data_IF_587437953531
#
_entry.id   IF_587437953531
#
_cell.length_a   1.000
_cell.length_b   1.000
_cell.length_c   1.000
_cell.angle_alpha   90.00
_cell.angle_beta   90.00
_cell.angle_gamma   90.00
#
_symmetry.space_group_name_H-M   'P 1'
#
loop_
_entity.id
_entity.type
_entity.pdbx_description
1 polymer ?
#
# COMPACT_ATOMS: atom_id res chain seq x y z
N UNK A 1 -13.39 -35.92 46.29
CA UNK A 1 -14.36 -35.88 45.53
C UNK A 1 -14.43 -37.60 44.49
N UNK A 2 -15.55 -37.59 43.89
CA UNK A 2 -15.49 -38.66 43.10
C UNK A 2 -14.55 -38.47 41.52
N UNK A 3 -13.97 -38.96 40.67
CA UNK A 3 -13.42 -38.48 40.06
C UNK A 3 -14.46 -38.98 38.90
N UNK A 4 -14.58 -38.46 37.62
CA UNK A 4 -15.92 -38.36 36.64
C UNK A 4 -14.79 -38.71 35.59
N UNK A 5 -15.50 -39.76 34.01
CA UNK A 5 -15.27 -40.01 32.58
C UNK A 5 -15.68 -38.96 32.29
N UNK A 6 -14.84 -37.92 31.36
CA UNK A 6 -15.00 -36.86 30.59
C UNK A 6 -15.87 -37.94 29.21
N UNK A 7 -16.04 -39.11 29.35
CA UNK A 7 -16.58 -39.77 27.68
C UNK A 7 -18.00 -39.99 28.50
N UNK A 8 -18.38 -41.36 29.42
CA UNK A 8 -19.36 -41.51 29.92
C UNK A 8 -20.05 -41.05 30.92
N UNK A 9 -19.23 -39.80 31.83
CA UNK A 9 -19.80 -38.83 32.75
C UNK A 9 -19.95 -39.88 34.09
N UNK A 10 -19.88 -41.51 34.03
CA UNK A 10 -19.85 -42.50 35.07
C UNK A 10 -18.37 -41.83 35.86
N UNK A 11 -18.15 -42.80 37.39
CA UNK A 11 -17.12 -42.69 38.28
C UNK A 11 -16.31 -43.74 37.79
N UNK A 12 -14.97 -42.47 37.93
CA UNK A 12 -13.64 -43.73 37.69
C UNK A 12 -12.64 -44.18 38.55
N UNK A 13 -12.88 -45.58 38.95
CA UNK A 13 -12.34 -45.98 40.16
C UNK A 13 -10.48 -45.91 39.77
N UNK A 14 -9.86 -45.79 40.76
CA UNK A 14 -8.29 -45.55 40.43
C UNK A 14 -7.64 -46.87 39.90
N UNK A 15 -8.41 -47.81 39.57
CA UNK A 15 -7.64 -48.92 38.60
C UNK A 15 -7.94 -48.80 37.38
N UNK A 16 -8.70 -48.03 37.03
CA UNK A 16 -9.08 -47.85 36.10
C UNK A 16 -8.90 -46.32 35.29
N UNK A 17 -8.29 -45.51 36.19
CA UNK A 17 -8.11 -44.32 35.89
C UNK A 17 -6.89 -43.73 34.96
N UNK A 18 -7.19 -43.06 34.13
CA UNK A 18 -6.52 -42.67 32.75
C UNK A 18 -6.70 -40.93 33.01
N UNK A 19 -5.67 -40.13 33.83
CA UNK A 19 -5.41 -39.04 33.72
C UNK A 19 -4.61 -38.23 32.35
N UNK A 20 -5.72 -37.38 31.40
CA UNK A 20 -4.96 -36.86 29.83
C UNK A 20 -5.84 -36.11 29.56
N UNK A 21 -4.99 -34.76 29.12
CA UNK A 21 -5.73 -33.75 28.86
C UNK A 21 -6.74 -33.14 29.94
N UNK A 22 -6.23 -32.80 31.26
CA UNK A 22 -6.67 -32.47 32.26
C UNK A 22 -7.83 -32.78 33.29
N UNK A 23 -8.15 -34.34 32.54
CA UNK A 23 -9.34 -35.03 32.69
C UNK A 23 -9.18 -36.28 32.95
N UNK A 24 -9.90 -36.76 33.90
CA UNK A 24 -9.83 -38.10 33.82
C UNK A 24 -10.99 -39.22 32.58
N UNK A 25 -10.33 -40.45 32.64
CA UNK A 25 -11.12 -41.58 31.44
C UNK A 25 -11.35 -42.55 31.91
N UNK A 26 -11.97 -43.37 31.36
CA UNK A 26 -11.80 -45.32 31.71
C UNK A 26 -11.00 -45.21 30.65
N UNK A 27 -9.77 -46.30 30.51
CA UNK A 27 -9.07 -46.63 29.44
C UNK A 27 -9.91 -47.35 28.12
N UNK A 28 -11.11 -47.91 28.38
CA UNK A 28 -12.22 -48.18 27.40
C UNK A 28 -12.68 -47.23 26.84
N UNK A 29 -12.91 -45.57 27.84
CA UNK A 29 -13.40 -44.79 27.03
C UNK A 29 -12.51 -43.76 26.21
N UNK A 30 -11.44 -44.17 26.52
CA UNK A 30 -10.33 -43.06 25.74
C UNK A 30 -10.56 -43.49 24.29
N UNK A 31 -11.21 -43.03 23.40
CA UNK A 31 -11.18 -43.43 22.12
C UNK A 31 -11.11 -42.13 21.30
N UNK A 32 -11.15 -42.58 19.97
CA UNK A 32 -10.66 -41.06 18.76
C UNK A 32 -12.31 -40.91 18.83
N UNK A 33 -12.20 -39.16 18.56
CA UNK A 33 -13.80 -38.41 18.64
C UNK A 33 -14.37 -38.44 17.45
N UNK A 34 -13.08 -39.00 16.34
CA UNK A 34 -13.59 -38.96 14.54
C UNK A 34 -13.77 -40.47 14.30
N UNK A 35 -13.32 -41.52 14.50
CA UNK A 35 -13.61 -42.45 14.25
C UNK A 35 -13.68 -43.67 15.34
N UNK A 36 -13.64 -43.19 16.53
CA UNK A 36 -14.07 -44.10 17.82
C UNK A 36 -13.24 -45.12 17.95
N UNK A 37 -11.64 -45.39 17.66
CA UNK A 37 -10.82 -45.95 17.89
C UNK A 37 -10.07 -46.06 18.95
N UNK A 38 -9.69 -47.11 19.76
CA UNK A 38 -9.57 -47.17 21.19
C UNK A 38 -8.10 -46.64 21.37
N UNK A 39 -7.57 -45.15 21.95
CA UNK A 39 -6.73 -44.96 21.75
C UNK A 39 -5.93 -45.37 23.21
N UNK A 40 -4.25 -45.06 23.36
CA UNK A 40 -2.89 -45.30 24.12
C UNK A 40 -2.86 -44.09 24.72
N UNK A 41 -2.13 -44.06 25.72
CA UNK A 41 -1.14 -42.90 26.73
C UNK A 41 -0.44 -42.66 25.23
N UNK A 42 0.35 -43.64 24.62
CA UNK A 42 1.36 -43.46 23.78
C UNK A 42 0.96 -43.21 22.38
N UNK A 43 -0.16 -43.48 21.76
CA UNK A 43 -0.50 -43.22 20.31
C UNK A 43 -1.72 -42.28 20.20
N UNK A 44 -2.33 -41.68 21.42
CA UNK A 44 -2.92 -40.65 20.96
C UNK A 44 -2.44 -39.12 21.02
N UNK A 45 -3.29 -38.34 20.22
CA UNK A 45 -2.75 -36.85 20.26
C UNK A 45 -3.77 -35.98 20.60
N UNK A 46 -3.65 -35.16 21.19
CA UNK A 46 -4.66 -34.36 21.88
C UNK A 46 -4.84 -32.95 21.00
N UNK A 47 -5.81 -32.52 20.73
CA UNK A 47 -6.23 -31.49 19.49
C UNK A 47 -7.85 -30.63 20.92
N UNK A 48 -7.92 -29.49 20.98
CA UNK A 48 -8.94 -28.83 22.04
C UNK A 48 -9.76 -29.69 22.79
N UNK A 49 -8.58 -30.11 23.85
CA UNK A 49 -8.88 -31.22 25.24
C UNK A 49 -9.76 -32.66 24.63
N UNK A 50 -9.86 -33.09 23.58
CA UNK A 50 -10.13 -33.97 23.36
C UNK A 50 -9.15 -35.04 22.85
N UNK A 51 -9.04 -36.58 22.63
CA UNK A 51 -8.04 -37.42 21.85
C UNK A 51 -8.60 -37.81 20.80
N UNK A 52 -7.35 -37.60 19.94
CA UNK A 52 -7.62 -37.80 18.69
C UNK A 52 -6.53 -38.81 17.96
N UNK A 53 -7.01 -39.61 16.82
CA UNK A 53 -5.73 -40.43 16.31
C UNK A 53 -4.88 -39.66 15.43
N UNK A 54 -3.47 -40.16 15.18
CA UNK A 54 -2.12 -39.82 14.50
C UNK A 54 -3.10 -39.49 12.74
N UNK A 55 -3.73 -40.19 12.41
CA UNK A 55 -4.30 -39.99 11.18
C UNK A 55 -5.56 -38.57 11.16
N UNK A 56 -6.31 -38.81 12.16
CA UNK A 56 -7.71 -37.58 12.36
C UNK A 56 -7.01 -36.44 13.08
N UNK A 57 -6.24 -35.69 13.62
CA UNK A 57 -5.88 -34.67 14.19
C UNK A 57 -5.88 -33.69 13.19
N UNK A 58 -6.69 -33.00 13.79
CA UNK A 58 -6.78 -31.40 13.06
C UNK A 58 -5.23 -30.69 13.02
N UNK A 59 -4.64 -30.69 12.14
CA UNK A 59 -3.42 -30.28 11.97
C UNK A 59 -3.94 -28.73 11.42
N UNK A 60 -3.24 -27.99 12.09
CA UNK A 60 -3.36 -26.60 12.32
C UNK A 60 -2.70 -26.22 10.78
N UNK A 61 -3.50 -26.43 9.65
CA UNK A 61 -3.21 -25.88 8.92
C UNK A 61 -2.72 -24.47 8.84
N UNK A 62 -1.72 -23.97 8.30
CA UNK A 62 -1.09 -22.55 8.71
C UNK A 62 -2.03 -21.97 7.69
N UNK A 63 -3.06 -21.01 8.70
CA UNK A 63 -3.28 -19.89 8.44
C UNK A 63 -2.68 -18.91 7.54
N UNK A 64 -2.37 -18.88 6.50
CA UNK A 64 -2.32 -17.70 5.43
C UNK A 64 -2.81 -16.89 6.54
N UNK A 65 -2.19 -15.86 7.38
CA UNK A 65 -2.59 -14.73 8.45
C UNK A 65 -3.78 -13.94 6.37
N UNK A 66 -5.16 -13.79 6.94
CA UNK A 66 -6.01 -13.16 6.29
C UNK A 66 -5.51 -11.97 5.81
N UNK A 67 -4.66 -11.16 4.76
CA UNK A 67 -4.37 -9.90 4.45
C UNK A 67 -4.54 -8.99 6.09
N UNK A 68 -3.52 -8.82 6.43
CA UNK A 68 -2.49 -7.84 7.34
C UNK A 68 -3.00 -6.71 6.45
N UNK A 69 -3.21 -5.55 6.58
CA UNK A 69 -3.10 -4.31 6.28
C UNK A 69 -2.33 -3.48 5.79
N UNK A 70 -1.02 -4.09 6.56
CA UNK A 70 0.72 -3.89 5.88
C UNK A 70 0.74 -4.36 4.01
N UNK A 71 -0.45 -5.77 3.87
CA UNK A 71 0.42 -6.51 2.81
C UNK A 71 -0.47 -5.73 1.63
N UNK A 72 -2.19 -5.17 2.10
CA UNK A 72 -2.91 -4.56 1.43
C UNK A 72 -2.11 -2.97 0.90
N UNK A 73 -1.56 -2.29 1.96
CA UNK A 73 -0.34 -1.32 1.98
C UNK A 73 0.48 -1.00 0.92
N UNK A 74 1.34 -2.53 1.00
CA UNK A 74 2.71 -2.84 0.33
C UNK A 74 1.73 -2.95 -1.51
N UNK A 75 0.62 -3.74 -1.46
CA UNK A 75 0.04 -4.01 -2.91
C UNK A 75 -0.38 -2.45 -3.45
N UNK A 76 -1.09 -1.71 -2.41
CA UNK A 76 -1.82 -0.79 -3.26
C UNK A 76 0.10 1.01 -3.77
N UNK A 77 0.71 0.52 -2.66
CA UNK A 77 2.25 1.77 -3.29
C UNK A 77 2.75 0.71 -4.33
N UNK A 78 2.70 -0.39 -4.64
CA UNK A 78 3.37 -1.29 -5.60
C UNK A 78 2.68 -0.89 -6.95
N UNK A 79 1.59 -0.77 -6.81
CA UNK A 79 0.30 -0.84 -7.91
C UNK A 79 0.68 1.06 -8.74
N UNK A 80 0.44 1.77 -7.59
CA UNK A 80 0.88 2.97 -7.72
C UNK A 80 1.97 3.42 -8.07
N UNK A 81 3.41 3.00 -7.70
CA UNK A 81 4.83 2.85 -8.54
C UNK A 81 5.12 2.65 -9.73
N UNK A 82 4.34 1.46 -9.88
CA UNK A 82 4.33 1.29 -11.30
C UNK A 82 3.52 2.03 -12.62
N UNK A 83 2.33 2.33 -12.28
CA UNK A 83 1.66 3.50 -12.87
C UNK A 83 2.37 4.60 -13.18
N UNK A 84 2.83 5.07 -11.62
CA UNK A 84 3.48 6.43 -11.85
C UNK A 84 4.75 6.19 -12.95
N UNK A 85 5.58 5.13 -12.44
CA UNK A 85 7.00 4.70 -13.21
C UNK A 85 6.46 5.00 -14.89
N UNK A 86 5.24 4.18 -15.21
CA UNK A 86 4.98 3.80 -16.69
C UNK A 86 4.69 5.34 -17.28
N UNK A 87 3.85 6.08 -16.38
CA UNK A 87 3.51 7.25 -17.06
C UNK A 87 5.01 8.53 -16.76
N UNK A 88 6.01 8.41 -15.98
CA UNK A 88 6.51 9.02 -15.89
C UNK A 88 7.63 8.85 -16.79
N UNK A 89 8.31 7.96 -17.23
CA UNK A 89 8.87 7.69 -18.75
C UNK A 89 8.30 8.56 -19.89
N UNK A 90 7.33 8.12 -20.09
CA UNK A 90 6.07 8.92 -20.80
C UNK A 90 6.16 10.34 -20.57
N UNK A 91 6.07 10.98 -19.60
CA UNK A 91 6.22 12.75 -19.11
C UNK A 91 7.04 13.21 -19.16
N UNK A 92 8.76 12.53 -19.09
CA UNK A 92 10.14 12.95 -19.41
C UNK A 92 10.36 12.69 -20.84
N UNK A 93 9.73 12.05 -21.50
CA UNK A 93 9.17 11.92 -22.65
C UNK A 93 8.69 12.53 -24.09
N UNK A 94 7.73 13.16 -23.18
CA UNK A 94 7.46 14.14 -23.27
C UNK A 94 7.95 15.46 -22.56
N UNK A 95 8.87 15.91 -23.32
CA UNK A 95 10.04 16.64 -23.51
C UNK A 95 9.34 17.67 -22.72
N UNK A 96 9.51 18.62 -21.59
CA UNK A 96 8.74 19.75 -21.40
C UNK A 96 9.24 20.91 -22.61
N UNK A 97 8.46 20.76 -23.56
CA UNK A 97 8.19 22.09 -24.08
C UNK A 97 7.54 23.71 -22.75
N UNK A 98 9.14 23.92 -22.22
CA UNK A 98 9.16 25.16 -21.93
C UNK A 98 8.78 26.15 -22.96
N UNK A 99 7.25 26.60 -23.25
CA UNK A 99 7.24 27.64 -23.88
C UNK A 99 8.23 28.58 -23.57
N UNK A 100 9.30 29.11 -23.96
CA UNK A 100 10.05 29.85 -23.44
C UNK A 100 9.88 31.09 -23.66
N UNK A 101 8.85 31.52 -22.93
CA UNK A 101 7.81 32.69 -23.34
C UNK A 101 8.60 34.01 -23.72
N UNK A 102 9.29 34.23 -24.69
CA UNK A 102 10.33 35.14 -25.05
C UNK A 102 11.53 34.43 -24.48
N UNK A 103 12.40 33.94 -25.44
CA UNK A 103 14.08 33.58 -25.42
C UNK A 103 14.47 35.60 -25.13
N UNK A 104 15.53 35.58 -23.73
CA UNK A 104 15.98 37.02 -23.43
C UNK A 104 16.58 37.65 -25.00
N UNK A 105 17.00 37.07 -26.03
CA UNK A 105 17.03 37.73 -26.73
C UNK A 105 15.97 38.21 -27.50
N UNK A 106 14.94 37.93 -27.80
CA UNK A 106 13.39 38.27 -28.13
C UNK A 106 12.82 39.72 -27.47
N UNK A 107 13.14 39.54 -25.93
CA UNK A 107 12.66 40.72 -25.34
C UNK A 107 13.59 42.15 -25.86
N UNK A 108 15.34 41.70 -26.11
CA UNK A 108 16.09 42.80 -26.26
C UNK A 108 15.47 44.04 -27.69
N UNK A 109 15.05 42.41 -28.67
CA UNK A 109 14.32 43.28 -29.76
C UNK A 109 13.28 43.91 -29.63
N UNK A 110 12.34 43.06 -28.79
CA UNK A 110 11.34 43.91 -28.82
C UNK A 110 10.90 45.33 -27.71
N UNK A 111 12.07 45.58 -27.12
CA UNK A 111 12.63 46.63 -26.38
C UNK A 111 13.57 47.76 -27.26
N UNK A 112 14.05 47.47 -28.05
CA UNK A 112 14.82 48.21 -29.17
C UNK A 112 13.91 48.48 -29.90
N UNK A 113 12.92 47.44 -30.53
CA UNK A 113 12.09 47.90 -31.29
C UNK A 113 11.06 49.51 -31.12
N UNK A 114 10.48 48.96 -29.75
CA UNK A 114 10.12 50.24 -29.01
C UNK A 114 10.40 51.73 -29.00
N UNK A 115 11.73 51.45 -28.80
CA UNK A 115 12.58 52.72 -28.34
C UNK A 115 13.03 53.18 -29.81
N UNK A 116 12.86 52.77 -30.86
CA UNK A 116 13.43 53.10 -32.00
C UNK A 116 12.09 53.51 -32.82
N UNK A 117 10.68 53.23 -32.43
CA UNK A 117 9.64 53.77 -32.70
C UNK A 117 8.80 54.75 -32.08
N UNK A 118 9.35 54.64 -30.65
CA UNK A 118 8.93 56.36 -30.12
C UNK A 118 9.93 57.62 -30.71
N UNK A 119 11.58 57.62 -30.77
CA UNK A 119 12.35 58.51 -31.13
C UNK A 119 12.08 58.39 -32.28
N UNK A 120 11.62 57.39 -33.55
CA UNK A 120 11.23 57.93 -34.84
C UNK A 120 10.26 59.14 -34.66
N UNK A 121 8.94 58.56 -34.01
CA UNK A 121 7.81 59.69 -33.44
C UNK A 121 8.02 60.62 -32.84
N UNK A 122 8.63 60.91 -31.76
CA UNK A 122 8.57 62.25 -30.94
C UNK A 122 9.87 63.13 -31.42
N UNK A 123 11.00 62.00 -32.33
CA UNK A 123 11.84 63.12 -33.11
C UNK A 123 11.67 63.98 -34.51
N UNK A 124 10.58 63.22 -35.06
CA UNK A 124 10.10 63.80 -36.17
C UNK A 124 9.31 64.97 -35.76
N UNK A 125 8.92 64.38 -34.91
CA UNK A 125 8.13 65.90 -34.88
C UNK A 125 8.63 67.54 -33.71
N UNK A 126 9.76 67.19 -33.08
CA UNK A 126 10.70 67.88 -32.41
C UNK A 126 11.55 68.27 -33.94
N UNK A 127 12.03 67.97 -34.72
CA UNK A 127 12.33 68.37 -35.79
C UNK A 127 11.47 69.52 -36.68
N UNK A 128 9.93 68.99 -36.63
CA UNK A 128 9.20 69.91 -37.31
C UNK A 128 8.98 70.89 -36.49
N UNK A 129 8.91 70.95 -35.03
CA UNK A 129 8.73 72.11 -34.33
C UNK A 129 10.14 72.73 -34.24
N UNK A 130 11.41 72.38 -33.94
CA UNK A 130 12.21 73.18 -34.70
C UNK A 130 12.50 73.86 -36.00
N UNK A 131 11.94 73.05 -36.97
CA UNK A 131 12.03 73.91 -38.28
C UNK A 131 10.96 74.98 -38.52
N UNK A 132 10.08 74.64 -37.59
CA UNK A 132 8.96 75.74 -37.71
C UNK A 132 9.32 76.52 -36.40
N UNK A 133 9.74 77.04 -35.43
CA UNK A 133 10.72 78.10 -34.68
C UNK A 133 11.83 78.45 -36.08
N UNK A 134 12.39 77.83 -36.46
CA UNK A 134 13.34 78.34 -37.39
C UNK A 134 12.65 79.66 -38.27
N UNK A 135 11.27 79.14 -38.56
CA UNK A 135 11.03 79.76 -39.96
C UNK A 135 9.71 80.84 -39.26
N UNK A 136 9.51 80.93 -37.76
CA UNK A 136 9.02 81.82 -37.00
C UNK A 136 10.22 83.03 -36.51
N UNK A 137 11.35 83.00 -36.79
CA UNK A 137 12.39 83.60 -36.38
C UNK A 137 13.32 84.76 -37.43
N UNK A 138 12.88 84.38 -38.91
CA UNK A 138 13.38 84.48 -40.42
C UNK A 138 12.31 85.04 -40.70
N UNK A 139 11.08 85.44 -39.88
CA UNK A 139 9.81 86.62 -40.54
C UNK A 139 10.38 87.96 -39.74
#
# INVERSE_FOLDING_TARGET
MNKICARCEKVVYPTEELKCLDKVWHKVCFKCQSCGMALNMRNYKGFNKQPYCEAHIPKAKATTMAETPELKRIAENTKLQSNVKYHADFEKSKGKFTQVADDPEMLRIKQNTKIISNVAYHGDLEKKAVMEQKRTLND
#
